data_IF_938530164509
#
_entry.id   IF_938530164509
#
_cell.length_a   1.000
_cell.length_b   1.000
_cell.length_c   1.000
_cell.angle_alpha   90.00
_cell.angle_beta   90.00
_cell.angle_gamma   90.00
#
_symmetry.space_group_name_H-M   'P 1'
#
loop_
_entity.id
_entity.type
_entity.pdbx_description
1 polymer ?
#
# COMPACT_ATOMS: atom_id res chain seq x y z
N UNK A 1 -0.71 13.59 -11.39
CA UNK A 1 0.32 13.98 -10.23
C UNK A 1 2.03 14.28 -10.37
N UNK A 2 2.56 15.13 -10.04
CA UNK A 2 3.75 15.19 -9.97
C UNK A 2 4.98 13.73 -9.30
N UNK A 3 4.22 12.95 -8.59
CA UNK A 3 4.56 11.64 -8.04
C UNK A 3 4.36 11.00 -9.29
N UNK A 4 3.91 10.64 -10.27
CA UNK A 4 3.30 9.77 -10.87
C UNK A 4 4.43 9.47 -12.03
N UNK A 5 4.93 7.93 -11.73
CA UNK A 5 5.93 7.57 -12.84
C UNK A 5 5.28 6.40 -13.12
N UNK A 6 5.22 6.51 -14.91
CA UNK A 6 4.63 5.67 -15.64
C UNK A 6 4.64 4.05 -15.56
N UNK A 7 4.11 3.13 -15.32
CA UNK A 7 4.76 2.04 -15.10
C UNK A 7 5.62 1.35 -14.07
N UNK A 8 5.30 1.80 -13.19
CA UNK A 8 6.11 1.89 -11.98
C UNK A 8 6.17 0.45 -10.86
N UNK A 9 4.35 0.54 -10.79
CA UNK A 9 3.76 -0.85 -10.66
C UNK A 9 4.17 -2.06 -11.44
N UNK A 10 4.33 -1.84 -12.70
CA UNK A 10 4.92 -3.01 -13.51
C UNK A 10 6.13 -3.49 -13.62
N UNK A 11 7.15 -2.15 -13.68
CA UNK A 11 8.57 -2.71 -13.03
C UNK A 11 8.46 -3.41 -11.46
N UNK A 12 8.01 -3.03 -10.80
CA UNK A 12 8.19 -3.58 -9.14
C UNK A 12 7.49 -4.75 -9.22
N UNK A 13 6.34 -5.56 -9.81
CA UNK A 13 5.60 -6.43 -10.01
C UNK A 13 6.62 -7.46 -10.72
N UNK A 14 6.90 -7.04 -12.14
CA UNK A 14 7.82 -7.82 -12.81
C UNK A 14 9.60 -8.11 -12.27
N UNK A 15 10.18 -6.93 -11.49
CA UNK A 15 11.19 -7.77 -10.74
C UNK A 15 11.23 -8.82 -9.49
N UNK A 16 9.91 -8.51 -8.60
CA UNK A 16 9.59 -9.09 -7.61
C UNK A 16 9.32 -10.49 -7.95
N UNK A 17 8.95 -10.68 -9.02
CA UNK A 17 8.18 -11.96 -9.39
C UNK A 17 9.54 -12.70 -10.07
N UNK A 18 10.28 -12.14 -10.61
CA UNK A 18 11.72 -12.95 -11.13
C UNK A 18 12.56 -12.92 -9.83
N UNK A 19 12.22 -12.16 -8.51
CA UNK A 19 13.18 -12.75 -7.27
C UNK A 19 12.30 -13.92 -6.67
N UNK A 20 11.23 -13.64 -6.48
CA UNK A 20 10.30 -15.12 -5.88
C UNK A 20 10.55 -16.09 -7.05
N UNK A 21 10.35 -16.32 -8.13
CA UNK A 21 11.33 -17.28 -9.14
C UNK A 21 12.21 -18.30 -8.67
N UNK A 22 13.41 -17.74 -8.22
CA UNK A 22 14.41 -18.27 -8.19
C UNK A 22 14.34 -18.68 -6.75
N UNK A 23 13.32 -18.58 -5.81
CA UNK A 23 13.09 -19.31 -4.22
C UNK A 23 11.88 -19.61 -4.39
N UNK A 24 11.38 -20.35 -5.36
CA UNK A 24 9.89 -21.30 -5.72
C UNK A 24 8.64 -20.68 -4.57
N UNK A 25 9.02 -19.25 -5.10
CA UNK A 25 7.75 -18.61 -4.33
C UNK A 25 7.04 -18.16 -5.50
N UNK A 26 5.15 -18.19 -5.39
CA UNK A 26 4.43 -17.90 -6.31
C UNK A 26 3.52 -16.79 -5.60
N UNK A 27 3.48 -16.54 -4.47
CA UNK A 27 2.51 -15.57 -3.66
C UNK A 27 3.45 -14.04 -3.61
N UNK A 28 2.89 -13.37 -4.32
CA UNK A 28 3.56 -12.02 -3.94
C UNK A 28 2.08 -10.65 -3.57
N UNK A 29 2.96 -10.17 -2.63
CA UNK A 29 1.82 -9.35 -1.54
C UNK A 29 1.55 -7.45 -2.02
N UNK A 30 1.03 -6.78 -2.61
CA UNK A 30 1.36 -5.99 -2.67
C UNK A 30 0.29 -4.87 -2.26
N UNK A 31 1.19 -3.56 -1.66
CA UNK A 31 0.00 -2.81 -0.91
C UNK A 31 -0.69 -1.60 -1.67
N UNK A 32 -0.98 -1.81 -3.36
CA UNK A 32 -2.04 -1.41 -3.93
C UNK A 32 -3.20 -1.32 -3.76
N UNK A 33 -3.88 0.12 -3.53
CA UNK A 33 -5.47 0.53 -2.99
C UNK A 33 -5.81 1.28 -4.40
N UNK A 34 -6.96 0.93 -5.40
CA UNK A 34 -7.99 1.76 -5.56
C UNK A 34 -8.92 2.85 -5.46
N UNK A 35 -9.09 2.81 -4.03
CA UNK A 35 -10.03 3.70 -3.40
C UNK A 35 -8.96 5.00 -3.52
N UNK A 36 -7.62 5.31 -3.25
CA UNK A 36 -7.03 6.34 -3.60
C UNK A 36 -7.53 7.60 -4.34
N UNK A 37 -7.39 8.56 -4.29
CA UNK A 37 -7.84 9.73 -5.10
C UNK A 37 -6.87 9.66 -5.84
N UNK A 38 -5.33 8.83 -5.80
CA UNK A 38 -4.51 9.15 -6.17
C UNK A 38 -4.40 9.18 -7.86
N UNK A 39 -5.24 7.95 -8.11
CA UNK A 39 -5.33 8.08 -9.75
C UNK A 39 -4.46 7.31 -10.81
N UNK A 40 -3.67 6.43 -10.11
CA UNK A 40 -2.86 5.58 -10.63
C UNK A 40 -3.26 4.58 -11.67
N UNK A 41 -3.02 4.50 -12.51
CA UNK A 41 -3.90 3.53 -13.53
C UNK A 41 -3.02 2.10 -13.30
N UNK A 42 -2.02 1.87 -12.74
CA UNK A 42 -1.36 0.80 -12.60
C UNK A 42 -1.21 0.38 -10.41
N UNK A 43 -2.31 0.80 -10.15
CA UNK A 43 -2.70 0.44 -8.94
C UNK A 43 -3.97 -0.08 -9.06
N UNK A 44 -4.89 -0.21 -10.12
CA UNK A 44 -6.14 -0.80 -10.25
C UNK A 44 -6.01 -2.38 -10.37
N UNK A 45 -7.01 -2.87 -9.86
CA UNK A 45 -7.24 -4.63 -9.92
C UNK A 45 -7.09 -4.59 -10.90
N UNK A 46 -7.73 -4.07 -11.91
CA UNK A 46 -7.54 -4.77 -13.24
C UNK A 46 -6.71 -4.92 -14.23
N UNK A 47 -5.49 -4.11 -13.49
CA UNK A 47 -4.08 -3.99 -13.74
C UNK A 47 -3.30 -4.91 -13.72
N UNK A 48 -3.62 -4.92 -11.91
CA UNK A 48 -2.84 -6.22 -11.38
C UNK A 48 -3.28 -7.40 -12.06
N UNK A 49 -4.72 -7.86 -12.01
CA UNK A 49 -5.32 -8.97 -12.92
C UNK A 49 -4.20 -9.40 -14.44
N UNK A 50 -4.11 -8.74 -15.18
CA UNK A 50 -3.15 -8.53 -16.40
C UNK A 50 -1.98 -8.64 -16.48
N UNK A 51 -1.23 -8.18 -15.01
CA UNK A 51 -0.19 -8.46 -14.52
C UNK A 51 0.22 -9.59 -14.08
N UNK A 52 -0.73 -10.41 -13.07
CA UNK A 52 -0.38 -11.60 -12.39
C UNK A 52 -0.43 -12.48 -13.85
N UNK A 53 -1.63 -12.04 -14.77
CA UNK A 53 -1.42 -13.28 -16.11
C UNK A 53 -0.50 -13.49 -16.71
N UNK A 54 0.17 -12.10 -17.12
CA UNK A 54 1.36 -12.21 -18.20
C UNK A 54 2.64 -12.22 -17.35
N UNK A 55 2.86 -12.29 -16.47
CA UNK A 55 4.21 -13.23 -15.60
C UNK A 55 3.90 -14.00 -15.62
N UNK A 56 2.78 -15.24 -15.06
CA UNK A 56 2.26 -16.61 -15.22
C UNK A 56 2.99 -17.22 -16.06
N UNK A 57 2.27 -16.14 -17.23
CA UNK A 57 2.70 -16.93 -18.41
C UNK A 57 4.31 -16.83 -18.75
N UNK A 58 4.46 -15.85 -18.52
CA UNK A 58 6.00 -15.34 -19.17
C UNK A 58 6.79 -16.52 -18.38
N UNK A 59 6.62 -16.48 -16.79
CA UNK A 59 7.50 -17.39 -16.44
C UNK A 59 7.36 -19.37 -15.90
N UNK A 60 6.32 -19.20 -17.00
CA UNK A 60 5.66 -20.65 -16.86
C UNK A 60 5.45 -21.13 -15.02
N UNK A 61 5.05 -20.39 -14.36
CA UNK A 61 4.75 -20.79 -13.40
C UNK A 61 3.50 -19.95 -12.04
N UNK A 62 2.43 -20.42 -11.97
CA UNK A 62 1.25 -19.89 -10.94
C UNK A 62 1.70 -19.03 -9.99
N UNK A 63 1.72 -17.73 -10.87
CA UNK A 63 1.93 -16.73 -9.62
C UNK A 63 1.10 -15.62 -9.43
N UNK A 64 0.50 -15.41 -8.00
CA UNK A 64 -0.03 -14.92 -7.71
C UNK A 64 0.11 -13.69 -7.05
N UNK A 65 -0.96 -12.28 -7.27
CA UNK A 65 -0.38 -11.18 -6.59
C UNK A 65 -1.74 -10.51 -5.69
N UNK A 66 -1.44 -10.66 -4.36
CA UNK A 66 -2.70 -10.41 -3.46
C UNK A 66 -2.45 -9.16 -2.97
N UNK A 67 -3.53 -8.24 -3.18
CA UNK A 67 -3.40 -6.98 -2.94
C UNK A 67 -4.49 -6.76 -1.65
N UNK A 68 -4.36 -7.07 -0.60
CA UNK A 68 -4.95 -6.85 0.70
C UNK A 68 -6.07 -5.82 0.71
N UNK A 69 -5.54 -4.13 0.49
CA UNK A 69 -5.74 -3.15 0.94
C UNK A 69 -6.67 -2.56 -0.28
N UNK A 70 -6.89 -3.26 -1.53
CA UNK A 70 -7.36 -2.79 -2.74
C UNK A 70 -8.40 -2.10 -2.71
N UNK A 71 -9.14 -2.53 -1.98
CA UNK A 71 -10.54 -1.34 -1.48
C UNK A 71 -10.89 -1.22 -0.44
N UNK A 72 -9.83 -0.68 0.10
CA UNK A 72 -9.80 -0.18 1.70
C UNK A 72 -10.25 1.12 1.33
N UNK A 73 -10.71 2.70 2.25
CA UNK A 73 -9.89 3.64 2.32
C UNK A 73 -8.96 4.13 3.15
N UNK A 74 -8.63 4.98 3.23
CA UNK A 74 -7.60 5.58 4.49
C UNK A 74 -7.68 5.13 5.60
N UNK A 75 -8.79 5.46 5.88
CA UNK A 75 -9.72 5.00 7.27
C UNK A 75 -9.95 3.69 7.85
N UNK A 76 -10.27 2.59 6.56
CA UNK A 76 -10.08 1.71 6.87
C UNK A 76 -8.84 0.68 6.78
N UNK A 77 -7.86 1.41 6.54
CA UNK A 77 -6.75 0.72 6.45
C UNK A 77 -6.19 1.06 8.20
N UNK A 78 -6.45 2.47 8.60
CA UNK A 78 -5.81 2.30 9.69
C UNK A 78 -7.07 1.24 10.91
N UNK A 79 -8.00 1.16 10.73
CA UNK A 79 -8.99 0.24 11.15
C UNK A 79 -8.25 -0.92 11.19
N UNK A 80 -8.01 -1.72 9.95
CA UNK A 80 -6.90 -2.85 9.61
C UNK A 80 -5.93 -2.87 10.43
N UNK A 81 -4.66 -2.08 10.49
CA UNK A 81 -3.91 -2.25 11.17
C UNK A 81 -3.92 -2.49 12.68
N UNK A 82 -4.80 -1.68 13.37
CA UNK A 82 -5.49 -1.81 14.63
C UNK A 82 -6.05 -3.32 15.17
N UNK A 83 -6.76 -3.74 14.05
CA UNK A 83 -7.65 -5.29 14.05
C UNK A 83 -6.41 -5.97 14.10
N UNK A 84 -5.75 -5.72 13.43
CA UNK A 84 -4.55 -7.24 13.44
C UNK A 84 -3.44 -6.95 14.83
N UNK A 85 -3.61 -5.84 14.77
CA UNK A 85 -2.52 -6.10 15.99
C UNK A 85 -3.12 -6.61 17.54
N UNK A 86 -3.95 -6.40 17.73
CA UNK A 86 -5.06 -7.15 18.60
C UNK A 86 -4.90 -8.53 18.44
N UNK A 87 -5.28 -8.86 17.32
CA UNK A 87 -5.44 -10.40 16.48
C UNK A 87 -3.91 -11.20 16.90
N UNK A 88 -2.89 -10.69 16.61
CA UNK A 88 -1.37 -10.88 16.64
C UNK A 88 -0.86 -10.50 18.01
N UNK A 89 -1.25 -9.76 18.85
CA UNK A 89 -0.39 -9.79 19.97
C UNK A 89 0.69 -9.12 20.06
N UNK A 90 0.52 -7.82 19.14
CA UNK A 90 1.61 -7.18 18.67
C UNK A 90 0.97 -5.41 18.23
N UNK A 91 1.91 -4.33 18.67
CA UNK A 91 1.17 -3.52 18.33
C UNK A 91 1.67 -2.90 16.88
N UNK A 92 0.98 -3.34 15.91
CA UNK A 92 0.92 -2.69 14.48
C UNK A 92 1.07 -1.89 14.06
N UNK A 93 -0.43 -1.31 14.61
CA UNK A 93 -1.01 0.20 14.36
C UNK A 93 -0.06 0.83 15.05
N UNK A 94 0.95 0.56 15.89
CA UNK A 94 2.04 1.83 15.66
C UNK A 94 3.32 1.93 15.15
N UNK A 95 3.62 0.02 14.85
CA UNK A 95 4.13 -0.09 13.76
C UNK A 95 4.19 0.53 12.52
N UNK A 96 2.81 0.61 11.93
CA UNK A 96 2.62 1.21 10.73
C UNK A 96 2.38 3.49 11.29
N UNK A 97 2.39 3.44 12.28
CA UNK A 97 2.47 4.72 12.36
C UNK A 97 3.94 5.75 12.32
N UNK A 98 4.51 4.49 12.73
CA UNK A 98 5.83 5.11 13.14
C UNK A 98 6.97 5.00 11.75
N UNK A 99 6.55 3.73 11.60
CA UNK A 99 7.71 3.02 10.37
C UNK A 99 6.96 3.25 9.08
N UNK A 100 5.91 3.48 8.91
CA UNK A 100 5.58 3.65 7.34
C UNK A 100 5.53 5.17 6.91
N UNK A 101 5.76 5.35 5.77
CA UNK A 101 6.44 6.81 5.27
C UNK A 101 5.80 6.68 3.98
N UNK A 102 4.52 8.20 3.88
CA UNK A 102 3.59 8.49 2.71
C UNK A 102 3.97 9.51 2.39
N UNK A 103 4.88 10.46 2.47
CA UNK A 103 5.80 11.74 2.35
C UNK A 103 6.32 11.56 0.93
N UNK A 104 5.96 11.45 -0.05
CA UNK A 104 7.19 11.45 -1.87
C UNK A 104 8.33 12.60 -1.82
N UNK A 105 8.24 13.34 -0.48
CA UNK A 105 9.75 14.07 -0.21
C UNK A 105 10.77 13.53 0.81
N UNK A 106 10.34 12.22 1.32
CA UNK A 106 10.84 11.31 2.26
C UNK A 106 10.75 12.65 3.55
N UNK A 107 10.22 13.14 3.79
CA UNK A 107 10.25 14.61 4.69
C UNK A 107 9.67 13.73 6.15
N UNK A 108 11.00 13.32 6.99
CA UNK A 108 10.46 13.54 8.63
C UNK A 108 11.21 13.98 9.54
N UNK A 109 11.16 14.92 9.21
CA UNK A 109 11.37 16.80 10.58
C UNK A 109 10.58 16.38 10.75
N UNK A 110 8.89 16.62 10.13
CA UNK A 110 7.65 16.93 11.40
C UNK A 110 6.82 15.46 11.56
N UNK A 111 6.84 15.10 13.05
CA UNK A 111 5.94 14.06 13.51
C UNK A 111 4.40 14.85 13.60
N UNK A 112 3.74 14.05 13.81
CA UNK A 112 2.06 14.16 13.78
C UNK A 112 1.51 12.74 14.59
N UNK A 113 0.28 13.46 15.15
CA UNK A 113 -0.20 11.84 15.03
C UNK A 113 -0.66 10.57 14.36
N UNK A 114 -0.64 10.95 13.34
CA UNK A 114 -0.70 10.13 12.18
C UNK A 114 0.80 9.47 11.33
N UNK A 115 1.97 9.93 11.73
CA UNK A 115 3.15 9.79 11.79
C UNK A 115 3.91 10.94 11.22
N UNK A 116 5.10 10.76 10.53
CA UNK A 116 6.13 11.55 9.72
C UNK A 116 5.11 12.44 8.50
N UNK A 117 5.84 13.15 8.09
CA UNK A 117 5.10 13.80 6.77
C UNK A 117 4.84 15.87 7.07
N UNK A 118 4.99 16.25 5.76
CA UNK A 118 4.00 17.32 5.69
C UNK A 118 2.99 17.42 5.50
N UNK A 119 1.59 18.36 5.41
CA UNK A 119 0.42 18.61 4.71
C UNK A 119 0.65 19.31 3.48
N UNK A 120 1.64 19.55 2.71
CA UNK A 120 2.26 19.83 1.68
C UNK A 120 1.58 19.16 0.26
N UNK A 121 1.64 17.80 0.96
CA UNK A 121 1.49 17.15 -0.67
C UNK A 121 0.44 16.15 -0.56
N UNK A 122 -0.36 15.74 -1.35
CA UNK A 122 -1.80 15.29 -1.78
C UNK A 122 -1.47 13.65 -0.94
N UNK A 123 -0.23 13.10 -0.73
CA UNK A 123 -0.32 11.83 0.17
C UNK A 123 -0.67 11.81 1.78
N UNK A 124 0.12 12.93 2.17
CA UNK A 124 0.00 13.47 3.29
C UNK A 124 -0.68 13.58 4.13
N UNK A 125 -1.75 14.50 2.83
CA UNK A 125 -3.33 15.13 2.93
C UNK A 125 -3.96 13.68 3.19
N UNK A 126 -4.08 13.11 2.52
CA UNK A 126 -4.99 11.59 2.26
C UNK A 126 -4.60 10.44 3.35
N UNK A 127 -3.79 10.53 3.87
CA UNK A 127 -3.47 9.72 5.07
C UNK A 127 -3.39 10.42 6.78
N UNK A 128 -3.17 11.85 6.49
CA UNK A 128 -4.40 12.10 7.78
C UNK A 128 -5.62 12.78 8.08
N UNK A 129 -6.11 12.81 6.59
CA UNK A 129 -7.56 12.79 6.86
C UNK A 129 -8.32 10.95 7.06
N UNK A 130 -7.75 10.05 6.84
CA UNK A 130 -7.97 8.77 7.16
C UNK A 130 -8.36 8.59 8.30
N UNK A 131 -6.27 9.13 8.98
CA UNK A 131 -6.31 9.26 10.38
C UNK A 131 -6.92 9.80 11.17
N UNK A 132 -7.47 10.77 10.84
CA UNK A 132 -8.81 11.59 11.51
C UNK A 132 -9.97 11.02 11.35
N UNK A 133 -10.77 10.40 10.40
CA UNK A 133 -11.50 9.74 10.27
C UNK A 133 -11.83 8.73 10.93
N UNK A 134 -10.86 7.53 10.80
CA UNK A 134 -11.25 6.46 11.45
C UNK A 134 -10.92 6.82 13.49
N UNK A 135 -10.70 8.09 14.12
CA UNK A 135 -10.31 8.14 15.46
C UNK A 135 -11.89 8.62 15.48
N UNK A 136 -12.55 9.69 14.59
CA UNK A 136 -13.67 10.18 14.77
C UNK A 136 -14.52 9.02 14.90
N UNK A 137 -14.49 7.85 14.15
CA UNK A 137 -15.07 6.37 14.22
C UNK A 137 -15.37 5.87 15.39
N UNK A 138 -14.15 6.28 16.18
CA UNK A 138 -13.93 5.00 17.67
C UNK A 138 -13.20 4.04 16.85
N UNK A 139 -12.39 4.00 15.75
CA UNK A 139 -11.92 2.75 14.87
C UNK A 139 -10.08 2.45 15.67
N UNK A 140 -9.48 3.49 16.06
CA UNK A 140 -8.37 3.87 16.33
C UNK A 140 -8.06 4.73 17.67
#
# INVERSE_FOLDING_TARGET
>A
PASFVPGRNALFLSTAASYAYNRDVQDLVGGMCQTDYSGYPDCRRVFIDSMETSISLAMDMDVRIHTPLMYLTKAETWKLAKDLGEVAGQDVFETVRIESHTDYNGNRSQWNEWGYGKLDNPASKLRAEGYKEAKEKGWI
#
